data_IF_739466066211
#
_entry.id   IF_739466066211
#
_cell.length_a   1.000
_cell.length_b   1.000
_cell.length_c   1.000
_cell.angle_alpha   90.00
_cell.angle_beta   90.00
_cell.angle_gamma   90.00
#
_symmetry.space_group_name_H-M   'P 1'
#
loop_
_entity.id
_entity.type
_entity.pdbx_description
1 polymer ?
#
# COMPACT_ATOMS: atom_id res chain seq x y z
N UNK A 1 25.87 26.92 -1.01
CA UNK A 1 24.95 26.40 0.10
C UNK A 1 25.36 25.12 0.49
N UNK A 2 25.70 24.58 1.85
CA UNK A 2 25.50 23.50 2.62
C UNK A 2 24.86 22.46 1.81
N UNK A 3 23.90 22.72 1.55
CA UNK A 3 22.64 21.59 1.31
C UNK A 3 23.02 20.88 -0.29
N UNK A 4 23.38 21.79 -1.23
CA UNK A 4 23.97 21.22 -2.62
C UNK A 4 25.35 20.54 -2.23
N UNK A 5 26.12 20.19 -1.22
CA UNK A 5 27.41 19.96 -1.40
C UNK A 5 26.80 18.69 -0.84
N UNK A 6 26.40 18.51 0.24
CA UNK A 6 25.59 17.49 0.51
C UNK A 6 24.94 16.18 -0.28
N UNK A 7 23.36 16.81 -0.75
CA UNK A 7 22.99 16.07 -2.24
C UNK A 7 24.40 15.71 -3.14
N UNK A 8 25.49 16.65 -3.28
CA UNK A 8 26.74 15.94 -4.47
C UNK A 8 27.36 14.93 -3.47
N UNK A 9 27.40 14.67 -2.58
CA UNK A 9 28.13 13.29 -1.61
C UNK A 9 27.40 12.43 -1.60
N UNK A 10 25.75 12.60 -1.79
CA UNK A 10 24.83 11.74 -1.24
C UNK A 10 24.73 10.76 -2.46
N UNK A 11 24.97 11.59 -3.77
CA UNK A 11 25.13 11.26 -5.05
C UNK A 11 26.18 10.39 -5.46
N UNK A 12 26.74 10.77 -5.04
CA UNK A 12 29.04 9.91 -4.92
C UNK A 12 28.67 8.69 -3.79
N UNK A 13 27.91 8.79 -2.71
CA UNK A 13 28.02 7.01 -2.20
C UNK A 13 26.81 6.47 -2.97
N UNK A 14 25.42 6.73 -3.20
CA UNK A 14 24.92 6.00 -4.24
C UNK A 14 25.66 5.18 -5.28
N UNK A 15 26.24 6.05 -6.34
CA UNK A 15 26.91 6.08 -7.14
C UNK A 15 28.22 4.33 -6.90
N UNK A 16 28.87 5.02 -6.37
CA UNK A 16 30.03 3.99 -5.89
C UNK A 16 28.92 2.46 -5.07
N UNK A 17 28.19 2.79 -3.88
CA UNK A 17 27.27 1.45 -3.61
C UNK A 17 27.06 0.84 -4.99
N UNK A 18 26.43 1.52 -6.19
CA UNK A 18 26.27 0.94 -7.44
C UNK A 18 26.74 0.30 -8.50
N UNK A 19 28.11 1.11 -8.38
CA UNK A 19 29.06 0.66 -8.87
C UNK A 19 29.99 -1.06 -8.79
N UNK A 20 30.27 -1.51 -8.36
CA UNK A 20 30.48 -2.54 -8.17
C UNK A 20 29.53 -3.95 -8.66
N UNK A 21 28.17 -3.60 -8.49
CA UNK A 21 26.95 -4.26 -8.48
C UNK A 21 27.12 -4.12 -11.03
N UNK A 22 26.79 -2.81 -10.90
CA UNK A 22 26.73 -2.47 -12.47
C UNK A 22 27.91 -3.10 -13.11
N UNK A 23 29.24 -2.95 -12.63
CA UNK A 23 30.47 -3.87 -13.12
C UNK A 23 30.67 -5.01 -13.30
N UNK A 24 30.05 -6.18 -12.60
CA UNK A 24 29.98 -7.32 -12.89
C UNK A 24 28.63 -7.53 -13.92
N UNK A 25 27.64 -7.11 -13.67
CA UNK A 25 26.89 -7.39 -14.73
C UNK A 25 26.84 -6.59 -15.67
N UNK A 26 27.60 -5.70 -15.98
CA UNK A 26 28.13 -5.27 -17.52
C UNK A 26 29.50 -6.32 -18.17
N UNK A 27 30.46 -6.71 -17.16
CA UNK A 27 31.19 -7.92 -17.45
C UNK A 27 30.81 -8.96 -17.85
N UNK A 28 29.67 -9.43 -16.96
CA UNK A 28 28.80 -11.03 -17.45
C UNK A 28 27.76 -11.17 -18.19
N UNK A 29 27.12 -9.83 -18.50
CA UNK A 29 25.99 -10.00 -18.99
C UNK A 29 25.21 -8.85 -19.95
N UNK A 30 26.85 -8.13 -20.63
CA UNK A 30 26.56 -7.19 -21.52
C UNK A 30 25.82 -7.04 -22.43
N UNK A 31 25.87 -8.39 -22.95
CA UNK A 31 25.12 -8.17 -24.46
C UNK A 31 23.77 -9.04 -24.27
N UNK A 32 23.36 -9.68 -23.36
CA UNK A 32 21.63 -9.73 -23.26
C UNK A 32 21.02 -9.04 -22.38
N UNK A 33 21.35 -7.95 -21.79
CA UNK A 33 20.65 -7.04 -21.08
C UNK A 33 21.39 -5.58 -21.53
N UNK A 34 20.24 -4.55 -21.98
CA UNK A 34 20.55 -2.85 -22.56
C UNK A 34 20.21 -1.71 -21.49
N UNK A 35 19.22 -2.56 -20.26
CA UNK A 35 18.66 -1.77 -19.32
C UNK A 35 19.02 -2.63 -18.27
N UNK A 36 18.96 -2.01 -17.08
CA UNK A 36 19.21 -2.81 -15.56
C UNK A 36 18.01 -1.79 -14.68
N UNK A 37 17.54 -2.76 -13.71
CA UNK A 37 16.85 -2.10 -12.82
C UNK A 37 17.35 -2.24 -11.68
N UNK A 38 17.43 -1.43 -10.88
CA UNK A 38 18.07 -0.78 -9.54
C UNK A 38 17.35 -0.38 -8.64
N UNK A 39 16.85 -1.40 -7.49
CA UNK A 39 16.34 -0.74 -6.45
C UNK A 39 16.73 0.45 -5.66
N UNK A 40 16.02 2.13 -5.13
CA UNK A 40 16.58 2.64 -4.58
C UNK A 40 15.25 2.94 -3.96
N UNK A 41 15.56 3.05 -2.36
CA UNK A 41 14.83 3.36 -1.30
C UNK A 41 14.77 4.83 -0.52
N UNK A 42 14.03 5.54 0.14
CA UNK A 42 14.16 6.50 0.82
C UNK A 42 13.78 6.55 2.60
N UNK A 43 13.43 5.27 2.56
CA UNK A 43 12.98 4.77 4.05
C UNK A 43 11.62 4.29 3.70
N UNK A 44 10.96 5.35 2.90
CA UNK A 44 9.61 4.81 3.13
C UNK A 44 8.99 3.93 1.80
N UNK A 45 9.58 4.34 0.82
CA UNK A 45 9.03 3.54 -0.52
C UNK A 45 10.44 2.85 -1.97
N UNK A 46 9.96 1.90 -2.23
CA UNK A 46 11.27 1.72 -3.10
C UNK A 46 10.80 1.97 -4.37
N UNK A 47 11.75 2.58 -4.83
CA UNK A 47 11.82 3.09 -6.53
C UNK A 47 12.71 1.94 -7.61
N UNK A 48 12.04 1.23 -8.16
CA UNK A 48 12.43 0.36 -9.24
C UNK A 48 13.30 1.64 -10.20
N UNK A 49 14.71 1.47 -10.56
CA UNK A 49 14.99 2.73 -11.35
C UNK A 49 15.76 2.12 -12.34
N UNK A 50 14.84 2.11 -13.95
CA UNK A 50 15.44 1.60 -15.35
C UNK A 50 16.65 2.60 -15.28
N UNK A 51 18.00 2.02 -15.80
CA UNK A 51 18.96 2.94 -16.35
C UNK A 51 19.37 2.27 -17.78
N UNK A 52 20.46 2.69 -18.05
CA UNK A 52 20.81 1.94 -19.69
C UNK A 52 22.69 1.84 -18.85
N UNK A 53 22.78 0.07 -19.01
CA UNK A 53 23.65 -0.63 -18.91
C UNK A 53 25.33 0.46 -19.12
N UNK A 54 25.19 0.31 -20.38
CA UNK A 54 26.16 0.72 -20.73
C UNK A 54 26.66 1.94 -20.05
N UNK A 55 25.88 3.13 -20.61
CA UNK A 55 25.95 4.64 -19.78
C UNK A 55 26.30 4.78 -18.62
N UNK A 56 25.77 3.84 -17.42
CA UNK A 56 25.41 3.55 -16.45
C UNK A 56 27.37 2.93 -16.29
N UNK A 57 27.57 1.96 -16.59
CA UNK A 57 29.31 1.42 -16.77
C UNK A 57 30.37 2.75 -17.04
N UNK A 58 29.97 3.13 -18.39
CA UNK A 58 30.74 4.39 -18.45
C UNK A 58 30.96 5.67 -17.21
N UNK A 59 29.78 6.15 -17.10
CA UNK A 59 29.63 7.38 -16.19
C UNK A 59 29.92 6.79 -14.33
N UNK A 60 30.60 5.29 -14.75
CA UNK A 60 30.87 4.74 -12.89
C UNK A 60 29.18 4.78 -12.03
N UNK A 61 28.18 4.76 -12.55
CA UNK A 61 26.96 4.86 -11.70
C UNK A 61 26.65 6.15 -11.95
N UNK A 62 26.42 7.55 -12.02
CA UNK A 62 26.67 8.87 -11.95
C UNK A 62 25.01 8.72 -12.80
N UNK A 63 25.04 7.87 -13.77
CA UNK A 63 23.55 8.37 -14.64
C UNK A 63 22.50 7.31 -13.95
N UNK A 64 22.91 6.64 -13.37
CA UNK A 64 21.92 6.07 -11.90
C UNK A 64 20.86 7.19 -11.59
N UNK A 65 21.75 8.25 -10.69
CA UNK A 65 21.43 9.32 -10.44
C UNK A 65 20.67 10.11 -10.98
N UNK A 66 20.89 10.69 -12.34
CA UNK A 66 19.59 10.90 -13.11
C UNK A 66 18.90 10.93 -13.36
N UNK A 67 18.76 9.15 -13.85
CA UNK A 67 17.90 8.68 -13.78
C UNK A 67 16.47 8.42 -12.44
N UNK A 68 17.35 8.60 -11.39
CA UNK A 68 16.41 8.65 -10.38
C UNK A 68 15.93 10.09 -10.16
N UNK A 69 16.62 10.69 -10.24
CA UNK A 69 16.30 12.31 -10.08
C UNK A 69 15.03 12.65 -10.94
N UNK A 70 15.15 12.31 -11.99
CA UNK A 70 13.96 12.06 -12.73
C UNK A 70 12.42 11.26 -12.83
N UNK A 71 12.98 9.98 -12.05
CA UNK A 71 11.58 8.87 -11.76
C UNK A 71 11.04 9.69 -10.80
N UNK A 72 11.73 9.92 -9.46
CA UNK A 72 11.08 10.51 -8.56
C UNK A 72 10.52 11.95 -8.94
N UNK A 73 11.22 12.72 -9.71
CA UNK A 73 10.36 13.72 -10.39
C UNK A 73 8.91 13.66 -10.86
N UNK A 74 9.01 12.98 -11.46
CA UNK A 74 8.03 12.35 -12.50
C UNK A 74 6.27 11.67 -11.61
N UNK A 75 7.06 10.76 -10.71
CA UNK A 75 6.47 9.88 -9.80
C UNK A 75 5.54 10.83 -8.59
N UNK A 76 6.53 11.80 -8.08
CA UNK A 76 5.80 12.91 -7.11
C UNK A 76 5.31 13.79 -7.83
N UNK A 77 5.00 14.41 -9.01
CA UNK A 77 4.54 14.85 -10.31
C UNK A 77 3.11 14.86 -10.18
N UNK A 78 2.90 13.52 -10.41
CA UNK A 78 1.78 12.65 -10.94
C UNK A 78 1.02 12.52 -9.67
N UNK A 79 1.40 12.24 -8.23
CA UNK A 79 0.72 11.86 -7.24
C UNK A 79 0.40 13.52 -6.77
N UNK A 80 0.88 14.25 -6.42
CA UNK A 80 0.70 15.63 -6.09
C UNK A 80 -0.15 16.13 -7.03
N UNK A 81 -0.33 15.99 -8.64
CA UNK A 81 -1.85 16.86 -9.07
C UNK A 81 -2.63 15.52 -9.42
N UNK A 82 -2.71 14.33 -9.01
CA UNK A 82 -4.17 13.22 -8.68
C UNK A 82 -4.49 14.07 -7.95
N UNK A 83 -3.71 14.12 -6.29
CA UNK A 83 -4.50 14.95 -5.76
C UNK A 83 -5.05 16.11 -5.59
N UNK A 84 -4.52 16.40 -6.19
CA UNK A 84 -4.70 18.77 -6.79
C UNK A 84 -6.03 18.35 -7.18
N UNK A 85 -6.38 17.41 -8.46
CA UNK A 85 -7.59 17.05 -9.04
C UNK A 85 -8.63 17.34 -8.29
N UNK A 86 -8.21 15.83 -7.48
CA UNK A 86 -9.61 15.63 -6.57
C UNK A 86 -9.42 17.14 -5.18
N UNK A 87 -9.31 17.97 -4.72
CA UNK A 87 -8.75 18.89 -3.94
C UNK A 87 -9.94 19.94 -4.86
N UNK A 88 -9.37 20.20 -6.22
CA UNK A 88 -10.63 20.91 -7.33
C UNK A 88 -11.44 20.48 -7.20
N UNK A 89 -12.05 19.12 -7.01
CA UNK A 89 -13.25 18.74 -7.26
C UNK A 89 -14.01 19.00 -5.99
N UNK A 90 -13.60 18.90 -5.05
CA UNK A 90 -13.81 18.85 -3.68
C UNK A 90 -14.41 21.11 -3.24
N UNK A 91 -13.52 21.64 -4.03
CA UNK A 91 -13.52 22.97 -3.66
C UNK A 91 -14.61 22.99 -4.28
N UNK A 92 -15.10 22.67 -5.77
CA UNK A 92 -16.05 23.67 -6.54
C UNK A 92 -17.04 22.43 -6.14
N UNK A 93 -17.14 21.34 -5.20
CA UNK A 93 -18.12 21.56 -4.82
C UNK A 93 -18.97 22.18 -3.62
N UNK A 94 -17.80 22.26 -3.06
CA UNK A 94 -18.06 23.44 -1.84
C UNK A 94 -18.51 24.65 -2.03
N UNK A 95 -17.91 25.65 -2.80
CA UNK A 95 -18.27 26.95 -3.50
C UNK A 95 -19.87 26.98 -4.46
N UNK A 96 -20.10 25.56 -4.79
CA UNK A 96 -21.48 25.39 -5.64
C UNK A 96 -22.36 25.54 -4.10
N UNK A 97 -22.17 24.91 -2.66
CA UNK A 97 -22.74 24.87 -2.21
C UNK A 97 -23.15 26.09 -1.06
N UNK A 98 -21.90 27.29 -1.29
CA UNK A 98 -21.84 28.47 -0.34
C UNK A 98 -22.29 29.51 -1.25
N UNK A 99 -22.84 29.05 -2.24
CA UNK A 99 -23.42 30.35 -2.72
C UNK A 99 -24.78 31.35 -2.71
N UNK A 100 -24.78 31.17 -1.15
CA UNK A 100 -25.44 31.84 -0.06
C UNK A 100 -25.08 33.43 0.52
N UNK A 101 -23.51 33.20 0.43
CA UNK A 101 -22.66 34.36 0.70
C UNK A 101 -22.99 35.65 -0.04
N UNK A 102 -23.80 35.51 -0.95
CA UNK A 102 -23.75 37.14 -2.15
C UNK A 102 -22.09 37.21 -2.76
N UNK A 103 -21.38 36.76 -2.47
CA UNK A 103 -19.84 36.69 -2.75
C UNK A 103 -19.67 36.18 -4.05
N UNK A 104 -19.52 36.28 -5.29
CA UNK A 104 -19.22 35.58 -6.58
C UNK A 104 -18.86 34.08 -6.83
N UNK A 105 -19.38 33.09 -6.79
CA UNK A 105 -18.82 31.65 -6.71
C UNK A 105 -17.76 31.46 -7.60
N UNK A 106 -17.55 31.98 -8.62
CA UNK A 106 -16.27 32.02 -9.78
C UNK A 106 -14.97 32.51 -9.38
N UNK A 107 -15.23 34.06 -8.41
CA UNK A 107 -14.39 34.42 -7.95
C UNK A 107 -13.29 33.77 -6.88
N UNK A 108 -14.41 32.87 -5.65
CA UNK A 108 -13.51 32.11 -4.91
C UNK A 108 -12.97 31.18 -5.65
N UNK A 109 -13.61 30.44 -6.22
CA UNK A 109 -13.07 29.46 -6.83
C UNK A 109 -11.47 29.40 -7.65
N UNK A 110 -11.86 30.76 -8.11
CA UNK A 110 -10.40 31.32 -8.99
C UNK A 110 -9.13 31.27 -7.77
N UNK A 111 -9.47 32.00 -6.69
CA UNK A 111 -8.27 32.49 -5.62
C UNK A 111 -8.28 31.61 -4.99
N UNK A 112 -9.52 30.08 -4.52
CA UNK A 112 -8.52 28.83 -3.59
C UNK A 112 -7.92 28.38 -4.82
N UNK A 113 -8.45 27.61 -5.89
CA UNK A 113 -7.71 27.16 -6.15
C UNK A 113 -6.44 27.77 -6.75
N UNK A 114 -5.92 28.25 -6.89
CA UNK A 114 -4.89 28.97 -7.05
C UNK A 114 -3.81 28.93 -5.69
N UNK A 115 -4.34 29.25 -4.50
CA UNK A 115 -4.01 28.77 -3.27
C UNK A 115 -3.43 27.67 -2.76
N UNK A 116 -4.16 26.75 -3.43
CA UNK A 116 -4.44 25.12 -3.24
C UNK A 116 -3.54 24.83 -4.36
N UNK A 117 -2.95 24.95 -5.55
CA UNK A 117 -1.78 24.83 -6.23
C UNK A 117 -0.62 25.67 -5.62
N UNK A 118 -0.52 26.22 -5.45
CA UNK A 118 0.43 27.26 -4.81
C UNK A 118 1.46 26.65 -3.37
N UNK A 119 0.23 25.60 -2.41
CA UNK A 119 0.68 24.73 -1.68
C UNK A 119 0.63 23.18 -1.66
N UNK A 120 0.42 22.97 -3.15
CA UNK A 120 0.77 21.51 -3.72
C UNK A 120 2.32 21.86 -4.48
N UNK A 121 2.57 22.86 -5.26
CA UNK A 121 4.01 23.42 -5.46
C UNK A 121 5.26 23.29 -4.52
N UNK A 122 4.60 23.81 -3.43
CA UNK A 122 5.73 24.14 -2.35
C UNK A 122 5.72 22.56 -1.20
N UNK A 123 4.42 21.90 -1.48
CA UNK A 123 4.64 20.43 -1.10
C UNK A 123 5.69 19.68 -1.87
N UNK A 124 4.98 19.90 -2.85
CA UNK A 124 6.04 18.70 -4.40
C UNK A 124 7.30 19.30 -3.95
N UNK A 125 7.85 20.38 -3.93
CA UNK A 125 8.99 20.79 -3.90
C UNK A 125 9.82 20.24 -2.31
N UNK A 126 9.15 20.12 -1.38
CA UNK A 126 9.62 19.83 -0.27
C UNK A 126 9.64 18.10 -0.12
N UNK A 127 8.67 17.74 -0.88
CA UNK A 127 8.70 16.04 -0.98
C UNK A 127 10.18 15.62 -2.05
N UNK A 128 10.31 16.29 -3.00
CA UNK A 128 11.37 15.67 -3.60
C UNK A 128 12.88 16.30 -3.12
N UNK A 129 12.84 17.24 -2.62
CA UNK A 129 14.18 17.27 -2.18
C UNK A 129 14.24 16.16 -0.54
N UNK A 130 13.35 15.76 0.11
CA UNK A 130 13.39 14.66 1.45
C UNK A 130 13.62 13.64 0.84
N UNK A 131 13.00 12.96 -0.66
CA UNK A 131 13.49 11.66 -1.57
C UNK A 131 14.91 11.66 -1.33
N UNK A 132 15.11 12.83 -2.65
CA UNK A 132 16.78 12.76 -2.95
C UNK A 132 17.86 12.80 -1.48
N UNK A 133 17.28 13.60 -0.73
CA UNK A 133 17.98 13.64 0.66
C UNK A 133 18.34 12.21 1.30
N UNK A 134 17.41 11.31 1.40
CA UNK A 134 16.85 10.25 2.16
C UNK A 134 17.42 8.50 1.36
N UNK A 135 17.45 9.38 0.06
CA UNK A 135 17.81 8.59 -1.11
C UNK A 135 19.10 6.51 -0.34
N UNK A 136 18.75 5.85 -0.47
CA UNK A 136 19.69 4.92 -0.04
C UNK A 136 19.25 3.31 -1.22
N UNK A 137 20.42 2.91 -1.94
CA UNK A 137 20.46 1.39 -2.04
C UNK A 137 20.04 0.88 -0.86
N UNK A 138 18.79 -0.30 -1.12
CA UNK A 138 18.90 -1.18 0.33
C UNK A 138 19.78 -2.49 0.02
N UNK A 139 20.74 -2.57 0.64
CA UNK A 139 21.64 -3.63 0.46
C UNK A 139 20.58 -5.02 1.37
N UNK A 140 19.91 -5.79 0.47
CA UNK A 140 19.74 -6.86 1.37
C UNK A 140 20.85 -7.62 1.85
N UNK A 141 21.07 -7.22 3.05
CA UNK A 141 21.58 -7.81 4.46
C UNK A 141 21.01 -8.97 4.53
N UNK A 142 21.95 -10.52 3.57
CA UNK A 142 21.30 -12.10 3.55
C UNK A 142 20.55 -12.77 5.00
N UNK A 143 21.22 -12.12 5.98
CA UNK A 143 21.12 -12.13 7.39
C UNK A 143 19.74 -11.39 8.03
N UNK A 144 18.97 -10.67 7.21
CA UNK A 144 17.66 -9.86 7.69
C UNK A 144 16.67 -10.92 6.66
N UNK A 145 16.78 -11.90 6.47
CA UNK A 145 15.58 -12.62 6.46
C UNK A 145 14.91 -13.41 7.17
N UNK A 146 14.42 -12.95 7.97
CA UNK A 146 13.48 -12.98 9.24
C UNK A 146 12.08 -14.25 8.10
N UNK A 147 12.29 -15.59 8.74
CA UNK A 147 11.14 -16.84 8.30
C UNK A 147 10.41 -15.63 8.57
N UNK A 148 9.25 -15.47 8.03
CA UNK A 148 7.66 -14.96 8.22
C UNK A 148 7.34 -15.99 9.61
N UNK A 149 7.50 -14.92 10.75
CA UNK A 149 6.80 -15.83 12.21
C UNK A 149 5.58 -16.71 11.58
N UNK A 150 5.48 -17.43 11.29
CA UNK A 150 4.33 -18.18 11.13
C UNK A 150 3.33 -17.40 11.99
N UNK A 151 2.31 -16.37 11.90
CA UNK A 151 1.04 -16.39 12.74
C UNK A 151 1.27 -17.43 13.95
N UNK A 152 1.34 -17.07 14.95
CA UNK A 152 1.11 -17.91 15.94
C UNK A 152 -0.19 -18.24 15.99
N UNK A 153 -0.72 -19.78 15.57
CA UNK A 153 -1.69 -20.21 16.15
C UNK A 153 -2.78 -19.89 17.12
N UNK A 154 -3.12 -18.65 17.16
CA UNK A 154 -4.02 -18.36 18.38
C UNK A 154 -4.79 -19.60 18.99
N UNK A 155 -4.16 -20.03 19.90
CA UNK A 155 -4.43 -21.45 20.83
C UNK A 155 -6.19 -21.14 21.00
N UNK A 156 -7.32 -21.15 20.27
CA UNK A 156 -8.24 -20.97 20.75
C UNK A 156 -9.20 -21.55 21.47
N UNK A 157 -8.55 -22.81 21.87
CA UNK A 157 -8.69 -24.10 23.14
C UNK A 157 -9.17 -23.33 24.35
N UNK A 158 -8.96 -21.68 25.06
CA UNK A 158 -9.18 -21.22 26.13
C UNK A 158 -10.42 -20.07 26.11
N UNK A 159 -10.85 -19.79 24.99
CA UNK A 159 -12.09 -19.58 24.97
C UNK A 159 -13.20 -19.70 25.35
N UNK A 160 -13.56 -19.33 26.50
CA UNK A 160 -14.62 -19.55 27.38
C UNK A 160 -15.63 -18.30 27.20
N UNK A 161 -16.34 -18.73 26.02
CA UNK A 161 -17.43 -17.53 25.93
C UNK A 161 -18.47 -18.07 26.78
N UNK A 162 -18.40 -17.42 27.83
CA UNK A 162 -19.48 -17.12 29.12
C UNK A 162 -20.46 -15.83 28.29
N UNK A 163 -21.34 -16.87 28.12
CA UNK A 163 -23.17 -16.00 27.63
C UNK A 163 -23.44 -15.41 28.89
N UNK A 164 -23.33 -14.24 29.60
CA UNK A 164 -23.62 -13.42 30.10
C UNK A 164 -25.33 -13.40 29.88
N UNK A 165 -26.14 -14.07 30.86
CA UNK A 165 -27.49 -14.17 30.49
C UNK A 165 -28.12 -13.08 31.40
N UNK A 166 -28.82 -11.97 30.53
CA UNK A 166 -29.07 -10.75 32.14
C UNK A 166 -30.69 -11.59 32.00
N UNK A 167 -30.51 -12.62 33.06
CA UNK A 167 -31.99 -13.17 32.68
C UNK A 167 -32.21 -14.26 34.28
N UNK A 168 -31.91 -14.26 35.58
CA UNK A 168 -32.42 -15.18 36.79
C UNK A 168 -32.53 -14.34 37.94
N UNK A 169 -33.72 -13.43 38.00
CA UNK A 169 -34.11 -13.50 39.14
C UNK A 169 -33.29 -12.70 40.62
N UNK A 170 -33.83 -11.35 40.55
CA UNK A 170 -34.95 -11.43 41.97
C UNK A 170 -34.91 -9.97 42.14
N UNK A 171 -36.49 -9.53 42.24
CA UNK A 171 -37.40 -8.68 43.09
C UNK A 171 -37.38 -6.89 42.48
N UNK A 172 -38.48 -7.10 41.61
CA UNK A 172 -39.48 -5.73 42.20
C UNK A 172 -39.98 -4.34 41.02
N UNK A 173 -41.74 -4.60 41.09
CA UNK A 173 -42.06 -3.63 40.36
C UNK A 173 -42.66 -3.57 39.01
N UNK A 174 -44.17 -3.96 38.94
CA UNK A 174 -45.40 -3.32 38.31
C UNK A 174 -45.42 -3.18 36.55
N UNK A 175 -45.74 -4.24 36.54
CA UNK A 175 -47.08 -3.95 35.26
C UNK A 175 -47.74 -5.14 34.25
N UNK A 176 -49.09 -5.25 34.75
CA UNK A 176 -50.20 -6.64 34.06
C UNK A 176 -50.73 -5.95 33.16
N UNK A 177 -51.49 -6.56 32.02
CA UNK A 177 -50.73 -7.55 31.44
C UNK A 177 -51.52 -7.81 29.95
N UNK A 178 -50.58 -8.24 29.25
CA UNK A 178 -51.31 -8.70 27.41
C UNK A 178 -50.56 -10.18 27.31
N UNK A 179 -51.99 -10.53 26.35
CA UNK A 179 -51.96 -12.04 25.99
C UNK A 179 -51.34 -12.11 24.39
N UNK A 180 -50.88 -13.34 25.03
CA UNK A 180 -50.26 -14.74 23.65
C UNK A 180 -49.20 -15.10 23.54
N UNK A 181 -49.98 -16.37 23.82
CA UNK A 181 -49.31 -17.86 24.05
C UNK A 181 -48.11 -18.44 23.01
N UNK A 182 -46.90 -18.19 23.18
CA UNK A 182 -46.20 -18.89 22.16
C UNK A 182 -46.33 -20.60 21.78
N UNK A 183 -46.43 -21.26 20.32
CA UNK A 183 -45.98 -22.44 20.36
C UNK A 183 -44.78 -23.42 20.78
N UNK A 184 -44.51 -24.01 21.44
CA UNK A 184 -43.28 -24.83 21.53
C UNK A 184 -42.35 -25.10 20.18
N UNK A 185 -41.23 -24.91 20.19
CA UNK A 185 -40.26 -25.32 19.55
C UNK A 185 -39.78 -26.45 19.73
N UNK A 186 -39.87 -26.61 18.56
CA UNK A 186 -39.26 -28.06 17.94
C UNK A 186 -38.07 -28.33 17.99
N UNK A 187 -37.17 -29.28 18.52
CA UNK A 187 -35.51 -29.39 18.42
C UNK A 187 -35.05 -29.69 17.14
N UNK A 188 -34.96 -29.05 16.44
CA UNK A 188 -34.42 -29.71 14.95
C UNK A 188 -32.82 -30.22 15.01
N UNK A 189 -32.24 -31.28 15.42
CA UNK A 189 -31.25 -32.02 15.70
C UNK A 189 -30.72 -31.72 14.40
N UNK A 190 -29.39 -31.72 14.55
CA UNK A 190 -27.92 -31.48 13.21
C UNK A 190 -27.84 -32.15 11.97
N UNK A 191 -28.56 -31.98 11.02
CA UNK A 191 -28.63 -32.90 9.75
C UNK A 191 -27.14 -33.05 9.51
N UNK A 192 -26.51 -34.14 9.81
CA UNK A 192 -25.12 -34.80 9.54
C UNK A 192 -24.89 -34.60 7.75
N UNK A 193 -24.23 -33.54 7.15
CA UNK A 193 -23.72 -33.45 5.99
C UNK A 193 -22.85 -34.53 5.62
N UNK A 194 -23.46 -35.37 5.04
CA UNK A 194 -22.30 -36.65 4.51
C UNK A 194 -21.32 -36.27 3.04
N UNK A 195 -19.87 -36.64 3.35
CA UNK A 195 -18.97 -35.70 2.64
C UNK A 195 -19.53 -35.90 1.28
N UNK A 196 -19.75 -35.12 0.31
CA UNK A 196 -19.75 -34.83 -0.80
C UNK A 196 -18.35 -35.06 -1.47
N UNK A 197 -18.53 -36.56 -2.51
CA UNK A 197 -17.62 -36.99 -3.34
C UNK A 197 -16.70 -35.87 -4.62
N UNK A 198 -15.83 -35.32 -4.70
CA UNK A 198 -15.10 -34.31 -5.23
C UNK A 198 -15.36 -34.93 -7.22
N UNK A 199 -15.05 -34.23 -8.04
CA UNK A 199 -14.71 -34.80 -9.72
C UNK A 199 -13.30 -35.05 -9.61
N UNK A 200 -13.60 -36.33 -9.79
CA UNK A 200 -11.96 -37.14 -10.25
C UNK A 200 -11.91 -37.80 -8.98
N UNK A 201 -12.62 -38.09 -7.78
CA UNK A 201 -12.30 -38.95 -6.62
C UNK A 201 -13.09 -40.19 -7.14
N UNK A 202 -12.84 -41.62 -6.66
CA UNK A 202 -13.31 -42.66 -6.84
C UNK A 202 -14.63 -43.17 -6.51
N UNK A 203 -14.89 -43.24 -7.34
CA UNK A 203 -17.01 -43.70 -6.98
C UNK A 203 -17.36 -44.41 -5.63
N UNK A 204 -18.05 -44.48 -5.41
CA UNK A 204 -18.54 -44.81 -3.72
C UNK A 204 -19.23 -45.73 -4.22
N UNK A 205 -19.55 -46.02 -5.32
CA UNK A 205 -19.97 -47.63 -5.89
C UNK A 205 -18.94 -48.61 -6.34
N UNK A 206 -17.90 -48.32 -6.21
CA UNK A 206 -17.30 -49.68 -6.02
C UNK A 206 -16.50 -49.65 -7.90
N UNK A 207 -16.77 -49.36 -8.51
CA UNK A 207 -16.19 -49.68 -9.68
C UNK A 207 -15.41 -49.19 -10.34
N UNK A 208 -14.98 -48.85 -9.55
CA UNK A 208 -12.68 -48.26 -9.97
C UNK A 208 -12.40 -47.20 -11.15
N UNK A 209 -14.01 -46.23 -11.11
CA UNK A 209 -13.66 -45.10 -12.41
C UNK A 209 -14.04 -44.05 -11.73
N UNK A 210 -13.13 -42.97 -11.95
CA UNK A 210 -13.09 -41.94 -11.37
C UNK A 210 -14.60 -40.95 -11.87
N UNK A 211 -15.05 -40.14 -10.76
CA UNK A 211 -16.21 -39.90 -10.50
C UNK A 211 -16.57 -38.38 -11.43
N UNK A 212 -17.01 -38.09 -12.30
CA UNK A 212 -17.25 -37.35 -13.56
C UNK A 212 -17.87 -36.28 -13.37
#
# INVERSE_FOLDING_TARGET
>A
SQVWKGYQRKKEIIARQATPVIKNVYETKAEIYENIVVPISDGHRIYQITTNLKKAYETEGLELSKSFEKAIMLITIDEAWKEHLRELDDLKQAVQNASYEQKDPLLIYKFESFNLFKAMIDKNNKSIVASLAKAHIPIRDASQVRQANQSRRTDLSKLRTQKDDPGAGSQGYSRQPGEGMPPKAQVVQPIRAEKKVGRNEPCPCGSGKKYK
#
